data_IF_190498764832
#
_entry.id   IF_190498764832
#
_cell.length_a   1.000
_cell.length_b   1.000
_cell.length_c   1.000
_cell.angle_alpha   90.00
_cell.angle_beta   90.00
_cell.angle_gamma   90.00
#
_symmetry.space_group_name_H-M   'P 1'
#
loop_
_entity.id
_entity.type
_entity.pdbx_description
1 polymer ?
#
# COMPACT_ATOMS: atom_id res chain seq x y z
N UNK A 1 -5.49 -21.32 -0.58
CA UNK A 1 -6.49 -21.38 -1.43
C UNK A 1 -6.39 -20.18 -2.80
N UNK A 2 -6.41 -20.83 -3.40
CA UNK A 2 -6.09 -19.47 -4.88
C UNK A 2 -7.57 -18.80 -5.48
N UNK A 3 -8.16 -17.52 -4.92
CA UNK A 3 -9.59 -17.45 -5.70
C UNK A 3 -9.29 -16.65 -7.08
N UNK A 4 -7.91 -16.74 -7.64
CA UNK A 4 -7.80 -16.01 -8.78
C UNK A 4 -7.31 -14.81 -8.90
N UNK A 5 -7.39 -13.98 -10.51
CA UNK A 5 -7.46 -12.56 -10.41
C UNK A 5 -8.76 -12.02 -10.44
N UNK A 6 -9.15 -10.66 -10.03
CA UNK A 6 -9.80 -9.79 -10.88
C UNK A 6 -8.96 -8.83 -11.59
N UNK A 7 -9.91 -8.23 -12.93
CA UNK A 7 -9.08 -7.61 -13.89
C UNK A 7 -9.39 -5.57 -13.42
N UNK A 8 -9.04 -5.03 -13.11
CA UNK A 8 -9.52 -3.65 -13.20
C UNK A 8 -9.42 -2.58 -14.69
N UNK A 9 -11.12 -2.90 -14.91
CA UNK A 9 -10.98 -2.73 -16.78
C UNK A 9 -10.99 -0.95 -16.20
N UNK A 10 -11.55 -0.51 -15.43
CA UNK A 10 -11.86 1.43 -16.12
C UNK A 10 -10.78 1.89 -14.76
N UNK A 11 -9.39 1.90 -14.59
CA UNK A 11 -8.86 3.04 -14.05
C UNK A 11 -9.08 3.90 -13.20
N UNK A 12 -9.83 5.16 -14.13
CA UNK A 12 -10.29 6.22 -13.14
C UNK A 12 -11.72 5.75 -12.57
N UNK A 13 -12.13 4.82 -12.87
CA UNK A 13 -14.10 4.79 -12.06
C UNK A 13 -13.11 4.04 -10.53
N UNK A 14 -11.78 3.06 -10.87
CA UNK A 14 -11.34 2.14 -9.51
C UNK A 14 -10.86 3.43 -8.55
N UNK A 15 -10.45 4.37 -9.20
CA UNK A 15 -9.61 5.20 -8.23
C UNK A 15 -10.88 6.25 -8.03
N UNK A 16 -11.39 7.01 -8.35
CA UNK A 16 -12.87 7.67 -8.34
C UNK A 16 -13.61 6.46 -6.58
N UNK A 17 -13.90 4.72 -7.09
CA UNK A 17 -14.08 4.44 -5.94
C UNK A 17 -13.37 4.70 -4.68
N UNK A 18 -11.70 4.06 -4.76
CA UNK A 18 -10.67 4.56 -3.64
C UNK A 18 -10.85 5.13 -3.34
N UNK A 19 -11.27 6.76 -4.12
CA UNK A 19 -11.33 8.45 -3.08
C UNK A 19 -12.54 8.14 -2.72
N UNK A 20 -13.96 7.88 -2.48
CA UNK A 20 -14.82 7.85 -2.51
C UNK A 20 -14.43 7.09 -0.86
N UNK A 21 -14.04 6.24 -0.70
CA UNK A 21 -13.92 4.90 0.07
C UNK A 21 -12.98 5.65 1.46
N UNK A 22 -12.04 6.40 0.76
CA UNK A 22 -11.62 6.99 1.71
C UNK A 22 -11.93 8.35 2.57
N UNK A 23 -13.25 9.04 1.62
CA UNK A 23 -13.74 9.92 2.02
C UNK A 23 -14.54 9.56 3.22
N UNK A 24 -15.22 8.42 3.00
CA UNK A 24 -16.22 7.55 3.70
C UNK A 24 -15.45 7.44 5.25
N UNK A 25 -14.19 7.21 5.57
CA UNK A 25 -13.41 6.65 6.53
C UNK A 25 -13.16 7.85 7.27
N UNK A 26 -13.41 9.51 6.13
CA UNK A 26 -12.81 10.51 7.19
C UNK A 26 -11.42 10.92 6.96
N UNK A 27 -10.58 10.80 5.82
CA UNK A 27 -10.02 11.04 4.81
C UNK A 27 -9.85 11.49 3.72
N UNK A 28 -9.26 12.35 3.16
CA UNK A 28 -8.73 12.24 1.46
C UNK A 28 -7.56 11.28 1.40
N UNK A 29 -7.80 10.50 -0.12
CA UNK A 29 -6.99 10.14 -0.79
C UNK A 29 -5.64 10.79 -1.34
N UNK A 30 -4.64 11.16 -0.48
CA UNK A 30 -3.46 12.20 -1.00
C UNK A 30 -2.88 11.73 -2.04
N UNK A 31 -2.81 12.69 -3.47
CA UNK A 31 -2.57 12.69 -4.36
C UNK A 31 -1.40 11.57 -4.98
N UNK A 32 -0.20 11.85 -4.20
CA UNK A 32 1.17 10.95 -3.92
C UNK A 32 0.51 9.31 -3.96
N UNK A 33 -0.32 9.60 -3.29
CA UNK A 33 -0.52 7.37 -2.91
C UNK A 33 -1.56 7.10 -4.27
N UNK A 34 -2.27 7.81 -4.16
CA UNK A 34 -2.91 8.06 -5.61
C UNK A 34 -2.31 7.41 -7.16
N UNK A 35 -1.16 8.22 -6.82
CA UNK A 35 0.07 8.17 -8.33
C UNK A 35 0.60 6.47 -8.31
N UNK A 36 0.87 6.23 -6.75
CA UNK A 36 1.30 4.68 -6.29
C UNK A 36 0.43 3.12 -6.81
N UNK A 37 -1.11 3.56 -6.54
CA UNK A 37 -1.71 2.60 -6.67
C UNK A 37 -1.93 2.31 -8.24
N UNK A 38 -2.43 3.49 -9.26
CA UNK A 38 -2.31 3.32 -10.48
C UNK A 38 -0.90 2.74 -11.11
N UNK A 39 0.13 3.77 -10.51
CA UNK A 39 1.67 3.01 -11.06
C UNK A 39 1.15 0.96 -10.55
N UNK A 40 0.95 0.74 -10.03
CA UNK A 40 0.85 -0.50 -9.53
C UNK A 40 -0.24 -1.30 -10.33
N UNK A 41 -1.53 -0.71 -10.66
CA UNK A 41 -2.85 -1.39 -11.20
C UNK A 41 -1.87 -1.52 -12.60
N UNK A 42 -0.96 -0.62 -13.33
CA UNK A 42 -0.46 -0.83 -14.50
C UNK A 42 0.55 -1.35 -14.59
N UNK A 43 1.54 -1.94 -13.99
CA UNK A 43 2.41 -2.75 -13.71
C UNK A 43 2.16 -4.00 -13.17
N UNK A 44 0.55 -4.23 -13.02
CA UNK A 44 0.01 -5.86 -13.49
C UNK A 44 -0.34 -6.06 -14.09
N UNK A 45 -0.63 -4.92 -15.14
CA UNK A 45 -1.57 -5.01 -16.89
C UNK A 45 -2.89 -4.84 -16.18
N UNK A 46 -3.52 -4.46 -15.39
CA UNK A 46 -4.59 -4.18 -14.61
C UNK A 46 -5.21 -5.69 -14.17
N UNK A 47 -4.13 -6.42 -13.84
CA UNK A 47 -4.86 -7.90 -13.06
C UNK A 47 -4.19 -7.85 -11.98
N UNK A 48 -5.20 -8.20 -10.58
CA UNK A 48 -4.74 -7.90 -9.42
C UNK A 48 -5.09 -9.02 -8.95
N UNK A 49 -4.26 -10.15 -7.73
CA UNK A 49 -5.05 -11.00 -7.06
C UNK A 49 -5.81 -10.77 -6.27
N UNK A 50 -6.72 -11.50 -6.68
CA UNK A 50 -8.32 -11.75 -5.16
C UNK A 50 -8.26 -11.34 -3.64
N UNK A 51 -7.38 -12.74 -3.37
CA UNK A 51 -6.92 -12.83 -2.48
C UNK A 51 -5.65 -11.87 -1.50
N UNK A 52 -5.54 -10.78 -2.55
CA UNK A 52 -4.74 -9.46 -2.15
C UNK A 52 -6.00 -8.38 -1.70
N UNK A 53 -7.03 -8.45 -2.02
CA UNK A 53 -8.11 -7.45 -1.38
C UNK A 53 -8.03 -6.25 -2.61
N UNK A 54 -8.87 -5.14 -2.40
CA UNK A 54 -8.37 -4.14 -3.47
C UNK A 54 -7.47 -3.10 -2.97
N UNK A 55 -6.43 -2.98 -3.88
CA UNK A 55 -5.44 -2.36 -4.02
C UNK A 55 -5.68 -0.85 -3.72
N UNK A 56 -5.19 -0.35 -2.44
CA UNK A 56 -5.34 1.08 -2.39
C UNK A 56 -5.77 0.95 -0.83
N UNK A 57 -7.01 0.16 -0.59
CA UNK A 57 -7.36 0.03 0.71
C UNK A 57 -6.90 -0.34 2.30
N UNK A 58 -5.93 -1.28 1.92
CA UNK A 58 -5.20 -1.87 2.98
C UNK A 58 -4.89 -0.93 3.76
N UNK A 59 -4.50 -1.50 5.58
CA UNK A 59 -3.86 -0.79 6.59
C UNK A 59 -2.64 -0.26 6.09
N UNK A 60 -1.74 -1.16 5.59
CA UNK A 60 -0.50 -0.72 5.07
C UNK A 60 -0.25 0.90 4.00
N UNK A 61 -1.09 0.70 2.93
CA UNK A 61 -1.68 1.91 2.14
C UNK A 61 -1.98 3.10 2.82
N UNK A 62 -2.85 2.52 3.76
CA UNK A 62 -3.37 3.61 4.57
C UNK A 62 -2.52 4.64 5.61
N UNK A 63 -1.62 3.81 6.29
CA UNK A 63 -0.80 4.47 7.23
C UNK A 63 0.09 5.53 5.75
N UNK A 64 0.49 4.73 5.09
CA UNK A 64 1.03 5.41 3.95
C UNK A 64 0.47 6.75 3.66
N UNK A 65 -1.00 6.99 3.62
CA UNK A 65 -1.41 8.18 3.22
C UNK A 65 -1.36 9.07 4.39
N UNK A 66 -2.07 8.73 5.16
CA UNK A 66 -1.85 9.29 6.52
C UNK A 66 -0.74 10.36 6.86
N UNK A 67 0.61 9.57 6.47
CA UNK A 67 1.79 9.85 6.55
C UNK A 67 2.38 10.97 5.97
N UNK A 68 2.27 10.51 4.30
CA UNK A 68 2.51 12.04 3.18
C UNK A 68 1.54 12.79 3.37
N UNK A 69 0.34 12.95 4.00
CA UNK A 69 -0.72 13.55 4.42
C UNK A 69 -0.22 14.98 5.57
N UNK A 70 0.09 14.40 6.19
CA UNK A 70 0.90 15.15 7.64
C UNK A 70 2.04 15.63 7.16
N UNK A 71 2.77 15.05 7.13
CA UNK A 71 3.94 15.61 5.39
C UNK A 71 3.78 17.03 4.67
N UNK A 72 2.51 16.97 3.94
CA UNK A 72 2.31 17.93 3.11
C UNK A 72 1.52 18.76 3.89
N UNK A 73 0.83 18.82 5.64
CA UNK A 73 0.55 19.73 5.49
C UNK A 73 1.26 20.87 6.09
N UNK A 74 2.61 20.14 6.83
CA UNK A 74 3.70 20.94 7.14
C UNK A 74 4.45 21.40 6.13
N UNK A 75 4.28 21.18 5.30
CA UNK A 75 5.14 21.90 4.08
C UNK A 75 6.23 20.92 4.05
N UNK A 76 6.68 20.08 4.58
CA UNK A 76 7.70 19.68 4.92
C UNK A 76 8.05 18.27 2.79
N UNK A 77 9.40 18.03 3.10
CA UNK A 77 9.58 17.35 2.01
C UNK A 77 9.61 15.50 2.13
N UNK A 78 8.74 15.10 1.31
CA UNK A 78 7.89 13.90 1.38
C UNK A 78 9.36 12.78 1.15
N UNK A 79 9.28 12.91 -0.17
CA UNK A 79 10.62 12.18 -0.48
C UNK A 79 12.10 12.33 0.66
N UNK A 80 12.23 12.74 1.57
CA UNK A 80 13.39 12.97 2.05
C UNK A 80 12.77 12.30 3.56
N UNK A 81 11.71 12.46 3.92
CA UNK A 81 10.96 12.23 5.04
C UNK A 81 10.53 10.82 5.36
N UNK A 82 10.50 10.22 3.78
CA UNK A 82 9.70 8.67 3.72
C UNK A 82 11.33 7.96 4.16
N UNK A 83 12.23 7.90 3.62
CA UNK A 83 13.39 7.36 4.34
C UNK A 83 13.61 6.85 5.62
N UNK A 84 13.34 7.52 6.13
CA UNK A 84 12.82 7.30 7.59
C UNK A 84 11.66 7.13 8.22
N UNK A 85 10.73 6.80 7.70
CA UNK A 85 9.29 6.25 7.67
C UNK A 85 9.02 4.45 7.66
N UNK A 86 8.38 4.35 8.87
CA UNK A 86 8.49 2.87 9.41
C UNK A 86 7.24 2.34 9.49
N UNK A 87 6.63 1.47 8.42
CA UNK A 87 5.25 0.82 8.60
C UNK A 87 5.27 -0.96 9.13
N UNK A 88 4.47 -0.91 9.75
CA UNK A 88 4.13 -2.30 11.08
C UNK A 88 2.94 -2.45 10.97
N UNK A 89 2.23 -3.90 10.68
CA UNK A 89 1.12 -4.46 11.09
C UNK A 89 1.41 -5.49 11.68
N UNK A 90 0.42 -5.79 12.86
CA UNK A 90 0.81 -6.99 13.77
C UNK A 90 -0.97 -7.44 13.46
N UNK A 91 -1.22 -8.63 13.54
CA UNK A 91 -2.53 -9.39 13.67
C UNK A 91 -3.13 -9.21 14.65
N UNK A 92 -4.43 -9.17 15.32
CA UNK A 92 -5.20 -8.67 16.45
C UNK A 92 -6.00 -9.46 16.59
N UNK A 93 -6.24 -10.55 15.77
CA UNK A 93 -6.82 -11.37 16.04
C UNK A 93 -6.74 -13.24 15.30
N UNK A 94 -6.40 -13.98 15.32
CA UNK A 94 -5.79 -15.33 14.88
C UNK A 94 -4.92 -15.84 15.81
N UNK A 95 -3.81 -15.58 14.76
CA UNK A 95 -1.66 -15.71 15.70
C UNK A 95 -1.50 -14.57 16.00
N UNK A 96 -2.40 -13.91 17.33
CA UNK A 96 -2.36 -12.30 17.96
C UNK A 96 -0.38 -12.17 17.69
N UNK A 97 -0.49 -10.87 17.60
CA UNK A 97 0.99 -10.07 17.91
C UNK A 97 1.63 -10.96 16.55
N UNK A 98 1.43 -11.64 15.94
CA UNK A 98 2.41 -11.88 15.21
C UNK A 98 2.43 -10.85 13.44
N UNK A 99 3.77 -11.00 12.96
CA UNK A 99 3.86 -10.19 11.89
C UNK A 99 2.65 -10.28 10.79
N UNK A 100 2.17 -9.31 10.83
CA UNK A 100 1.65 -9.45 8.81
C UNK A 100 2.48 -8.79 8.09
N UNK A 101 2.89 -9.46 6.96
CA UNK A 101 3.88 -9.40 5.82
C UNK A 101 2.95 -8.25 5.02
N UNK A 102 3.08 -7.64 4.11
CA UNK A 102 2.45 -6.94 2.81
C UNK A 102 2.41 -7.49 2.13
N UNK A 103 0.99 -7.81 1.61
CA UNK A 103 0.54 -8.51 0.63
C UNK A 103 0.86 -7.70 -0.74
N UNK A 104 0.41 -8.86 -1.64
CA UNK A 104 1.03 -8.15 -3.39
C UNK A 104 0.64 -6.77 -3.76
N UNK A 105 0.21 -6.65 -3.37
CA UNK A 105 -1.38 -4.92 -3.00
C UNK A 105 -0.29 -4.33 -2.20
N UNK A 106 -0.19 -4.04 -1.11
CA UNK A 106 0.62 -3.05 -0.26
C UNK A 106 2.52 -3.48 -0.50
N UNK A 107 3.22 -4.33 -0.56
CA UNK A 107 3.58 -4.53 -1.62
C UNK A 107 4.14 -3.37 -2.86
N UNK A 108 3.59 -3.54 -3.69
CA UNK A 108 3.12 -3.04 -4.59
C UNK A 108 3.45 -1.45 -4.72
N UNK A 109 2.44 -1.03 -3.57
CA UNK A 109 2.47 0.14 -3.15
C UNK A 109 3.82 0.85 -2.27
N UNK A 110 3.59 0.39 -1.48
CA UNK A 110 4.85 0.32 -0.53
C UNK A 110 6.07 0.30 -0.82
N UNK A 111 6.39 1.16 -2.61
CA UNK A 111 7.57 0.15 -2.64
C UNK A 111 8.75 1.31 -3.21
N UNK A 112 8.92 2.47 -2.56
CA UNK A 112 9.78 3.70 -2.12
C UNK A 112 10.42 3.77 -1.19
N UNK A 113 10.43 4.74 -0.49
CA UNK A 113 11.59 4.72 0.34
C UNK A 113 11.45 4.43 1.97
N UNK A 114 10.22 4.46 1.84
CA UNK A 114 9.37 3.92 3.29
C UNK A 114 9.99 2.12 3.38
N UNK A 115 9.91 1.77 4.72
CA UNK A 115 10.31 0.60 5.69
C UNK A 115 9.61 0.22 5.81
N UNK A 116 8.71 -1.30 5.20
CA UNK A 116 7.85 -2.14 5.71
C UNK A 116 8.79 -3.39 6.06
N UNK A 117 8.34 -3.47 8.00
CA UNK A 117 9.53 -4.31 9.03
C UNK A 117 8.66 -5.34 8.91
N UNK A 118 7.17 -5.54 8.98
CA UNK A 118 6.67 -6.81 9.27
C UNK A 118 7.24 -7.89 7.90
N UNK A 119 8.24 -7.30 7.01
CA UNK A 119 8.30 -7.86 5.77
C UNK A 119 7.03 -7.90 4.55
N UNK A 120 7.53 -8.61 3.31
CA UNK A 120 6.76 -9.01 2.56
C UNK A 120 6.24 -10.21 2.00
N UNK A 121 5.04 -10.52 1.37
CA UNK A 121 5.22 -11.68 0.90
C UNK A 121 5.84 -12.53 -0.34
N UNK A 122 6.44 -13.41 -0.06
CA UNK A 122 7.38 -14.28 -1.50
C UNK A 122 6.33 -14.01 -2.27
N UNK A 123 8.02 -13.66 -3.14
CA UNK A 123 7.62 -13.46 -5.18
C UNK A 123 7.20 -12.01 -5.14
N UNK A 124 7.12 -10.74 -4.53
CA UNK A 124 6.87 -9.61 -5.06
C UNK A 124 8.49 -8.84 -5.40
N UNK A 125 8.32 -8.33 -6.45
CA UNK A 125 9.35 -8.81 -7.58
C UNK A 125 10.24 -7.07 -7.64
N UNK A 126 9.97 -6.63 -6.23
CA UNK A 126 11.03 -5.54 -5.82
C UNK A 126 11.89 -5.71 -4.82
N UNK A 127 12.69 -6.61 -4.36
CA UNK A 127 14.04 -7.64 -3.85
C UNK A 127 14.86 -6.80 -4.22
N UNK A 128 15.50 -5.11 -4.61
CA UNK A 128 15.90 -4.59 -4.79
C UNK A 128 16.60 -3.57 -4.43
N UNK A 129 16.01 -3.11 -2.49
CA UNK A 129 16.21 -2.39 -1.39
C UNK A 129 15.87 -3.48 -0.02
N UNK A 130 16.96 -3.65 0.38
CA UNK A 130 16.74 -3.52 1.50
C UNK A 130 15.85 -4.55 2.17
N UNK A 131 16.48 -6.26 2.51
CA UNK A 131 16.11 -7.12 3.52
C UNK A 131 16.74 -6.29 4.55
N UNK A 132 15.33 -5.88 5.53
CA UNK A 132 16.06 -5.10 6.64
C UNK A 132 16.27 -6.52 7.64
N UNK A 133 17.15 -6.52 7.49
CA UNK A 133 18.38 -7.76 8.65
C UNK A 133 18.08 -7.40 9.78
N UNK A 134 17.59 -7.86 10.61
CA UNK A 134 17.19 -7.72 12.05
C UNK A 134 18.66 -7.79 12.66
#
# INVERSE_FOLDING_TARGET
MDLGSYRVANEEQFISGTKKAYQESGTALHSWVERRIKAHIKENNNVLPKMAGIAGLHAEVQALNYIVTQLSERGENISINLNSTYIFTQRLVGDENQDFPACHNCSGILSGMENVMTGRVENYRRMTRRNSVA
#
